data_IF_942396554539
#
_entry.id   IF_942396554539
#
_cell.length_a   1.000
_cell.length_b   1.000
_cell.length_c   1.000
_cell.angle_alpha   90.00
_cell.angle_beta   90.00
_cell.angle_gamma   90.00
#
_symmetry.space_group_name_H-M   'P 1'
#
loop_
_entity.id
_entity.type
_entity.pdbx_description
1 polymer ?
#
# COMPACT_ATOMS: atom_id res chain seq x y z
N UNK A 1 39.61 83.20 -22.04
CA UNK A 1 38.30 82.83 -21.64
C UNK A 1 38.11 81.82 -22.07
N UNK A 2 38.15 80.47 -20.91
CA UNK A 2 37.81 78.66 -21.28
C UNK A 2 36.34 78.51 -21.41
N UNK A 3 36.01 77.41 -21.10
CA UNK A 3 35.07 76.15 -21.68
C UNK A 3 34.58 76.46 -22.84
N UNK A 4 34.62 75.41 -23.83
CA UNK A 4 34.62 74.06 -23.62
C UNK A 4 33.08 73.49 -22.50
N UNK A 5 32.12 73.33 -23.59
CA UNK A 5 31.32 72.77 -22.83
C UNK A 5 31.29 71.12 -24.24
N UNK A 6 31.61 70.65 -24.02
CA UNK A 6 31.74 69.61 -24.64
C UNK A 6 31.32 67.91 -23.61
N UNK A 7 30.50 67.25 -24.27
CA UNK A 7 30.29 65.97 -23.98
C UNK A 7 29.15 65.66 -22.43
N UNK A 8 28.25 65.56 -23.45
CA UNK A 8 26.78 64.82 -22.61
C UNK A 8 26.76 63.78 -23.30
N UNK A 9 27.21 62.38 -23.02
CA UNK A 9 27.21 61.14 -23.32
C UNK A 9 25.61 60.76 -23.25
N UNK A 10 24.63 60.75 -24.25
CA UNK A 10 23.15 60.45 -24.02
C UNK A 10 23.51 58.59 -24.30
N UNK A 11 23.76 57.80 -23.18
CA UNK A 11 23.40 56.23 -22.91
C UNK A 11 22.16 56.25 -23.60
N UNK A 12 22.12 55.79 -24.47
CA UNK A 12 21.29 54.82 -24.75
C UNK A 12 21.18 53.38 -24.17
N UNK A 13 20.33 53.27 -22.63
CA UNK A 13 20.31 51.75 -22.37
C UNK A 13 19.19 51.35 -22.87
N UNK A 14 19.41 50.60 -23.59
CA UNK A 14 19.18 49.41 -24.27
C UNK A 14 18.46 48.35 -22.92
N UNK A 15 17.33 48.39 -22.32
CA UNK A 15 16.89 47.11 -21.77
C UNK A 15 16.60 45.69 -22.83
N UNK A 16 17.33 44.90 -22.32
CA UNK A 16 16.99 43.84 -22.79
C UNK A 16 15.92 43.31 -22.35
N UNK A 17 14.44 43.30 -23.42
CA UNK A 17 13.20 42.69 -22.74
C UNK A 17 13.90 41.07 -22.37
N UNK A 18 13.91 40.91 -21.05
CA UNK A 18 13.73 39.95 -20.33
C UNK A 18 12.36 38.87 -20.65
N UNK A 19 12.28 38.46 -22.21
CA UNK A 19 11.34 37.46 -22.27
C UNK A 19 11.24 35.99 -21.31
N UNK A 20 10.60 36.03 -20.50
CA UNK A 20 10.51 34.75 -20.12
C UNK A 20 10.74 33.81 -20.55
N UNK A 21 11.43 32.97 -20.75
CA UNK A 21 11.92 31.16 -21.18
C UNK A 21 11.55 30.73 -19.93
N UNK A 22 10.16 30.81 -19.85
CA UNK A 22 9.56 29.44 -19.45
C UNK A 22 10.02 28.36 -19.51
N UNK A 23 11.37 27.99 -18.49
CA UNK A 23 12.19 27.19 -18.22
C UNK A 23 10.92 26.04 -17.33
N UNK A 24 10.52 24.76 -18.14
CA UNK A 24 9.97 24.27 -17.65
C UNK A 24 10.87 23.31 -16.83
N UNK A 25 10.75 23.66 -15.48
CA UNK A 25 11.56 23.09 -14.12
C UNK A 25 11.31 21.80 -14.64
N UNK A 26 12.34 20.93 -14.32
CA UNK A 26 11.74 19.33 -14.21
C UNK A 26 11.27 18.98 -12.83
N UNK A 27 10.07 18.55 -12.73
CA UNK A 27 9.66 18.38 -11.14
C UNK A 27 10.48 17.46 -10.76
N UNK A 28 11.46 18.33 -9.96
CA UNK A 28 12.66 17.36 -9.07
C UNK A 28 11.73 17.20 -8.36
N UNK A 29 11.09 15.75 -8.02
CA UNK A 29 10.68 15.05 -6.93
C UNK A 29 10.99 14.88 -5.96
N UNK A 30 11.13 16.20 -4.27
CA UNK A 30 11.28 16.52 -3.56
C UNK A 30 10.46 16.95 -2.50
N UNK A 31 9.71 15.73 -2.26
CA UNK A 31 8.98 15.54 -1.52
C UNK A 31 9.91 15.21 -0.24
N UNK A 32 9.98 16.28 0.32
CA UNK A 32 11.17 15.68 2.15
C UNK A 32 10.23 14.61 2.40
N UNK A 33 10.22 13.62 2.45
CA UNK A 33 9.48 12.39 2.90
C UNK A 33 10.38 12.34 4.78
N UNK A 34 10.02 13.12 5.64
CA UNK A 34 10.20 13.36 6.86
C UNK A 34 10.04 11.82 7.76
N UNK A 35 10.48 10.43 7.05
CA UNK A 35 10.11 9.35 7.49
C UNK A 35 10.63 9.01 8.91
N UNK A 36 9.39 8.62 9.46
CA UNK A 36 9.39 8.03 10.68
C UNK A 36 10.79 7.36 11.21
N UNK A 37 11.36 7.94 12.31
CA UNK A 37 12.81 6.95 12.87
C UNK A 37 12.77 5.53 12.50
N UNK A 38 13.71 4.86 11.95
CA UNK A 38 14.22 3.72 12.27
C UNK A 38 13.83 3.23 13.53
N UNK A 39 13.33 1.87 13.77
CA UNK A 39 13.56 1.26 15.02
C UNK A 39 13.30 -0.49 14.74
N UNK A 40 14.32 -1.09 16.11
CA UNK A 40 13.98 -2.12 15.80
C UNK A 40 12.81 -3.05 16.81
N UNK A 41 12.28 -3.41 16.39
CA UNK A 41 11.05 -4.32 16.40
C UNK A 41 11.54 -5.57 17.38
N UNK A 42 11.89 -5.52 18.61
CA UNK A 42 12.30 -6.99 19.00
C UNK A 42 11.10 -7.22 20.41
N UNK A 43 11.38 -8.41 21.70
CA UNK A 43 10.40 -8.33 22.58
C UNK A 43 10.69 -7.42 23.92
N UNK A 44 11.28 -6.19 23.60
CA UNK A 44 12.06 -5.00 24.30
C UNK A 44 10.58 -4.75 25.70
N UNK A 45 10.86 -4.65 26.66
CA UNK A 45 9.79 -4.01 27.54
C UNK A 45 9.38 -2.19 27.50
N UNK A 46 10.62 -1.79 27.04
CA UNK A 46 10.13 -0.09 25.37
C UNK A 46 9.35 -0.45 25.34
N UNK A 47 8.81 -1.20 24.45
CA UNK A 47 7.67 -1.53 22.97
C UNK A 47 5.89 -1.81 23.75
N UNK A 48 5.49 -0.89 23.35
CA UNK A 48 4.41 -0.84 23.67
C UNK A 48 3.33 -1.75 22.09
N UNK A 49 2.68 -2.78 22.62
CA UNK A 49 2.80 -3.31 21.34
C UNK A 49 0.48 -3.38 21.19
N UNK A 50 -0.05 -2.54 20.15
CA UNK A 50 -1.74 -2.51 20.03
C UNK A 50 -1.94 -3.75 19.25
N UNK A 51 -2.82 -4.70 19.40
CA UNK A 51 -3.68 -5.21 18.37
C UNK A 51 -5.15 -5.50 18.70
N UNK A 52 -6.28 -5.58 17.76
CA UNK A 52 -7.40 -5.74 17.72
C UNK A 52 -7.77 -7.44 18.18
N UNK A 53 -8.33 -7.26 18.92
CA UNK A 53 -8.82 -8.54 19.60
C UNK A 53 -10.18 -9.25 18.94
N UNK A 54 -10.70 -8.43 18.05
CA UNK A 54 -11.88 -8.88 17.48
C UNK A 54 -13.29 -7.74 17.79
N UNK A 55 -12.71 -6.94 18.89
CA UNK A 55 -14.00 -5.94 19.09
C UNK A 55 -13.00 -4.77 19.52
N UNK A 56 -11.72 -4.47 20.08
CA UNK A 56 -11.48 -3.29 20.31
C UNK A 56 -9.93 -3.41 20.53
N UNK A 57 -9.55 -2.43 20.39
CA UNK A 57 -7.91 -2.29 20.36
C UNK A 57 -7.34 -2.44 21.87
N UNK A 58 -6.14 -3.58 21.99
CA UNK A 58 -5.93 -3.79 23.26
C UNK A 58 -4.15 -3.56 22.82
N UNK A 59 -3.47 -2.79 24.03
CA UNK A 59 -2.14 -2.65 24.22
C UNK A 59 -1.28 -3.54 25.14
N UNK A 60 -0.21 -4.28 24.92
CA UNK A 60 0.32 -5.00 26.06
C UNK A 60 2.03 -4.62 25.68
N UNK A 61 2.62 -4.48 26.85
CA UNK A 61 3.98 -4.60 27.08
C UNK A 61 5.03 -5.72 26.34
N UNK A 62 4.42 -6.67 26.17
CA UNK A 62 5.06 -8.19 25.63
C UNK A 62 4.50 -8.82 25.03
N UNK A 63 4.91 -9.65 24.07
CA UNK A 63 4.87 -10.28 23.03
C UNK A 63 4.02 -11.48 23.07
N UNK A 64 4.16 -12.29 24.05
CA UNK A 64 3.84 -13.35 24.83
C UNK A 64 2.43 -12.84 25.34
N UNK A 65 1.82 -12.33 25.61
CA UNK A 65 0.17 -11.25 26.19
C UNK A 65 -0.45 -11.12 24.79
N UNK A 66 -0.10 -11.13 23.42
CA UNK A 66 -0.68 -11.01 22.54
C UNK A 66 -1.48 -12.67 21.98
N UNK A 67 -2.24 -12.93 21.96
CA UNK A 67 -3.27 -14.26 21.05
C UNK A 67 -2.35 -14.84 19.87
N UNK A 68 -1.90 -15.53 19.60
CA UNK A 68 -1.19 -15.73 18.29
C UNK A 68 -1.48 -16.09 16.91
N UNK A 69 -3.16 -15.79 17.22
CA UNK A 69 -3.98 -15.39 15.74
C UNK A 69 -4.06 -13.81 15.02
N UNK A 70 -3.69 -12.95 16.21
CA UNK A 70 -3.18 -11.63 16.53
C UNK A 70 -1.94 -10.88 16.42
N UNK A 71 -0.83 -11.94 16.03
CA UNK A 71 0.29 -11.65 16.33
C UNK A 71 1.16 -11.11 14.49
N UNK A 72 0.35 -11.46 13.57
CA UNK A 72 0.61 -10.61 12.50
C UNK A 72 0.58 -9.16 11.84
N UNK A 73 -0.18 -8.49 12.52
CA UNK A 73 -0.80 -7.28 12.25
C UNK A 73 -0.87 -6.24 13.76
N UNK A 74 0.11 -6.18 14.15
CA UNK A 74 0.38 -5.35 15.46
C UNK A 74 1.13 -4.43 15.23
N UNK A 75 0.53 -2.78 15.58
CA UNK A 75 1.25 -1.57 15.81
C UNK A 75 2.33 -1.47 17.04
N UNK A 76 3.35 -1.07 16.76
CA UNK A 76 4.40 -1.33 17.77
C UNK A 76 4.47 0.66 18.00
N UNK A 77 4.93 0.72 19.33
CA UNK A 77 5.48 2.40 19.53
C UNK A 77 6.45 2.13 20.55
N UNK A 78 7.88 2.57 20.19
CA UNK A 78 8.66 2.46 20.90
C UNK A 78 8.67 3.74 21.96
N UNK A 79 8.60 3.26 23.37
CA UNK A 79 8.68 4.25 24.24
C UNK A 79 9.91 4.63 24.50
N UNK A 80 11.23 4.38 24.35
CA UNK A 80 12.50 4.63 24.28
C UNK A 80 12.58 6.10 23.31
N UNK A 81 11.82 6.27 22.40
CA UNK A 81 11.53 7.63 21.66
C UNK A 81 10.89 8.91 22.19
N UNK A 82 11.23 9.69 21.96
CA UNK A 82 10.37 11.04 22.21
C UNK A 82 9.10 11.32 22.03
N UNK A 83 7.97 11.79 22.48
CA UNK A 83 7.11 12.01 22.04
C UNK A 83 6.67 12.45 20.67
N UNK A 84 7.53 13.51 20.57
CA UNK A 84 7.07 14.31 19.17
C UNK A 84 7.63 13.58 18.15
N UNK A 85 9.08 12.75 18.10
CA UNK A 85 9.72 11.71 17.02
C UNK A 85 8.86 10.64 16.83
N UNK A 86 7.68 10.13 17.84
CA UNK A 86 6.84 8.84 17.74
C UNK A 86 5.97 9.15 16.65
N UNK A 87 5.43 10.23 16.42
CA UNK A 87 4.30 10.35 15.29
C UNK A 87 3.17 9.64 14.97
N UNK A 88 2.92 8.86 16.15
CA UNK A 88 1.86 7.42 16.23
C UNK A 88 0.37 8.15 16.00
N UNK A 89 0.40 9.24 15.91
CA UNK A 89 -1.06 9.76 15.69
C UNK A 89 -0.92 10.11 14.02
N UNK A 90 -0.43 10.01 13.63
CA UNK A 90 -0.59 10.52 11.57
C UNK A 90 0.19 8.78 11.37
N UNK A 91 1.30 8.59 12.07
CA UNK A 91 2.05 7.40 11.24
C UNK A 91 2.78 6.11 12.22
N UNK A 92 2.39 4.84 11.83
CA UNK A 92 2.64 3.94 12.81
C UNK A 92 3.52 2.55 12.23
N UNK A 93 4.28 1.90 13.14
CA UNK A 93 4.96 0.81 12.67
C UNK A 93 3.76 -0.45 13.00
N UNK A 94 3.73 -1.00 12.19
CA UNK A 94 2.87 -2.67 11.86
C UNK A 94 3.86 -3.81 11.37
N UNK A 95 4.11 -4.60 12.74
CA UNK A 95 5.43 -5.66 12.48
C UNK A 95 4.16 -7.14 12.39
N UNK A 96 5.00 -7.89 11.87
CA UNK A 96 4.18 -9.27 12.27
C UNK A 96 4.88 -9.74 12.86
N UNK A 97 4.52 -10.13 13.98
CA UNK A 97 5.43 -10.51 15.33
C UNK A 97 5.37 -12.27 15.18
N UNK A 98 4.93 -13.02 14.11
CA UNK A 98 4.74 -14.37 14.60
C UNK A 98 6.40 -14.93 14.13
N UNK A 99 7.30 -14.26 13.32
CA UNK A 99 8.50 -15.12 13.21
C UNK A 99 9.53 -14.01 12.68
N UNK A 100 10.53 -14.15 14.11
CA UNK A 100 11.70 -12.75 14.25
C UNK A 100 12.61 -13.58 12.99
N UNK A 101 13.56 -12.42 12.62
CA UNK A 101 14.36 -12.68 11.53
C UNK A 101 15.84 -13.39 12.76
N UNK A 102 17.01 -13.55 11.74
CA UNK A 102 18.09 -14.07 12.60
C UNK A 102 18.30 -13.50 13.51
N UNK A 103 18.42 -12.00 13.43
CA UNK A 103 19.19 -10.66 13.95
C UNK A 103 17.97 -10.62 15.35
N UNK A 104 17.21 -11.53 15.59
CA UNK A 104 16.45 -11.49 16.18
C UNK A 104 14.86 -10.01 16.48
N UNK A 105 15.14 -9.45 15.73
CA UNK A 105 14.31 -8.16 15.01
C UNK A 105 12.96 -8.78 14.11
N UNK A 106 12.05 -8.56 14.66
CA UNK A 106 10.44 -8.59 13.91
C UNK A 106 10.28 -7.47 12.64
N UNK A 107 9.76 -8.01 11.06
CA UNK A 107 9.89 -7.27 10.51
C UNK A 107 8.47 -6.58 10.46
N UNK A 108 8.45 -5.06 10.42
CA UNK A 108 7.50 -4.24 10.05
C UNK A 108 7.58 -3.45 8.78
N UNK A 109 6.71 -2.33 8.24
CA UNK A 109 6.08 -1.69 7.35
C UNK A 109 5.37 -0.31 8.29
N UNK A 110 5.59 0.93 7.69
CA UNK A 110 5.39 1.83 8.20
C UNK A 110 4.20 2.50 7.28
N UNK A 111 2.68 2.49 8.04
CA UNK A 111 1.84 3.04 7.27
C UNK A 111 1.09 4.56 8.22
N UNK A 112 -0.18 5.11 7.48
CA UNK A 112 -0.71 6.11 8.36
C UNK A 112 -1.76 4.84 9.09
N UNK A 113 -2.01 5.55 10.67
CA UNK A 113 -2.65 5.64 12.15
C UNK A 113 -4.24 4.99 11.54
N UNK A 114 -4.50 5.71 10.84
CA UNK A 114 -6.47 5.40 9.99
C UNK A 114 -6.10 4.40 9.22
N UNK A 115 -5.29 3.91 8.02
CA UNK A 115 -5.22 2.60 7.68
C UNK A 115 -4.78 1.59 7.83
N UNK A 116 -4.15 1.65 9.56
CA UNK A 116 -3.55 0.01 10.20
C UNK A 116 -5.47 0.14 10.56
N UNK A 117 -5.95 1.07 11.49
CA UNK A 117 -7.00 1.07 12.19
C UNK A 117 -8.11 0.06 11.33
N UNK A 118 -8.29 0.73 10.45
CA UNK A 118 -9.08 0.39 9.46
C UNK A 118 -9.08 -1.16 9.10
N UNK A 119 -7.86 -1.54 8.48
CA UNK A 119 -7.42 -2.67 8.30
C UNK A 119 -8.24 -3.67 9.13
N UNK A 120 -7.27 -3.26 10.62
CA UNK A 120 -7.91 -4.13 11.81
C UNK A 120 -9.07 -4.50 11.88
N UNK A 121 -9.67 -3.38 12.28
CA UNK A 121 -11.71 -3.59 12.21
C UNK A 121 -11.76 -4.71 11.17
N UNK A 122 -11.54 -4.17 9.59
CA UNK A 122 -12.24 -5.34 8.47
C UNK A 122 -11.72 -6.49 8.40
N UNK A 123 -10.56 -6.64 8.99
CA UNK A 123 -10.37 -8.06 8.38
C UNK A 123 -9.49 -8.74 9.68
N UNK A 124 -10.40 -8.56 10.93
CA UNK A 124 -10.59 -9.56 12.27
C UNK A 124 -9.22 -9.28 12.91
N UNK A 125 -8.02 -8.37 12.70
CA UNK A 125 -7.14 -7.95 13.60
C UNK A 125 -5.77 -9.13 13.99
N UNK A 126 -5.53 -9.48 12.65
CA UNK A 126 -4.15 -11.00 12.83
C UNK A 126 -3.76 -11.78 12.04
N UNK A 127 -4.94 -11.82 10.92
CA UNK A 127 -5.06 -12.92 9.83
C UNK A 127 -4.04 -12.14 8.19
N UNK A 128 -3.93 -11.10 8.38
CA UNK A 128 -3.37 -10.09 7.20
C UNK A 128 -1.99 -9.75 7.62
N UNK A 129 -1.02 -10.14 6.87
CA UNK A 129 0.28 -9.25 6.77
C UNK A 129 0.20 -7.85 6.49
N UNK A 130 1.66 -7.56 7.05
CA UNK A 130 1.77 -5.86 6.43
C UNK A 130 2.17 -5.60 5.30
N UNK A 131 1.39 -4.22 4.75
CA UNK A 131 2.19 -4.26 3.25
C UNK A 131 3.10 -3.70 3.71
N UNK A 132 4.12 -4.81 3.02
CA UNK A 132 5.43 -4.70 2.86
C UNK A 132 6.33 -6.01 3.16
N UNK A 133 5.32 -6.86 4.12
CA UNK A 133 5.60 -8.17 3.66
C UNK A 133 5.60 -8.87 2.06
N UNK A 134 6.23 -8.94 1.10
CA UNK A 134 5.80 -9.65 -0.07
C UNK A 134 4.90 -10.63 0.41
N UNK A 135 4.16 -10.78 0.43
CA UNK A 135 2.97 -11.90 0.14
C UNK A 135 3.16 -12.49 -0.69
N UNK A 136 3.16 -13.57 -1.12
CA UNK A 136 3.17 -14.77 -2.45
C UNK A 136 2.00 -14.30 -2.84
N UNK A 137 1.87 -13.22 -3.11
CA UNK A 137 0.43 -12.67 -3.61
C UNK A 137 -0.19 -14.14 -4.74
N UNK A 138 -1.36 -14.17 -4.20
CA UNK A 138 -2.01 -15.48 -5.31
C UNK A 138 -1.93 -14.85 -6.80
N UNK A 139 -1.08 -15.79 -7.54
CA UNK A 139 -1.11 -15.13 -8.87
C UNK A 139 -2.29 -15.15 -9.44
N UNK A 140 -3.54 -14.91 -9.22
CA UNK A 140 -5.07 -15.27 -9.38
C UNK A 140 -5.87 -14.69 -8.37
N UNK A 141 -6.55 -13.64 -8.10
CA UNK A 141 -7.73 -13.49 -6.70
C UNK A 141 -9.12 -13.43 -8.15
N UNK A 142 -9.83 -14.29 -8.04
CA UNK A 142 -11.15 -14.37 -8.58
C UNK A 142 -12.14 -13.55 -7.44
N UNK A 143 -12.91 -12.24 -7.54
CA UNK A 143 -14.04 -11.87 -7.17
C UNK A 143 -15.02 -12.00 -8.11
N UNK A 144 -16.14 -13.06 -7.73
CA UNK A 144 -17.22 -13.94 -7.54
C UNK A 144 -18.54 -13.69 -7.08
N UNK A 145 -19.40 -14.32 -7.55
CA UNK A 145 -20.80 -14.89 -6.89
C UNK A 145 -21.24 -16.12 -6.82
N UNK A 146 -21.92 -16.39 -6.39
CA UNK A 146 -22.07 -17.81 -6.15
C UNK A 146 -22.52 -18.44 -7.50
N UNK A 147 -24.02 -17.44 -7.86
CA UNK A 147 -25.11 -17.93 -8.78
C UNK A 147 -24.52 -17.83 -9.97
N UNK A 148 -23.07 -16.95 -10.44
CA UNK A 148 -22.73 -16.90 -11.64
C UNK A 148 -22.30 -17.80 -12.62
N UNK A 149 -22.63 -17.69 -13.60
CA UNK A 149 -21.97 -18.80 -14.87
C UNK A 149 -20.59 -18.63 -15.38
N UNK A 150 -20.53 -17.28 -15.57
CA UNK A 150 -19.19 -17.10 -15.67
C UNK A 150 -18.37 -17.34 -14.88
N UNK A 151 -18.61 -17.14 -13.60
CA UNK A 151 -17.77 -17.37 -12.59
C UNK A 151 -17.74 -18.97 -12.12
N UNK A 152 -18.59 -19.20 -12.23
CA UNK A 152 -18.05 -20.66 -12.54
C UNK A 152 -17.56 -21.86 -13.71
N UNK A 153 -17.44 -21.44 -14.87
CA UNK A 153 -16.72 -21.14 -15.92
C UNK A 153 -14.80 -21.03 -15.83
N UNK A 154 -15.00 -19.46 -15.23
CA UNK A 154 -13.58 -19.56 -14.39
C UNK A 154 -12.74 -20.70 -13.57
N UNK A 155 -13.91 -20.54 -12.52
CA UNK A 155 -13.51 -21.82 -11.59
C UNK A 155 -12.96 -23.03 -12.08
N UNK A 156 -13.71 -23.78 -12.91
CA UNK A 156 -13.63 -25.05 -13.69
C UNK A 156 -12.42 -25.11 -14.78
N UNK A 157 -11.76 -23.82 -15.25
CA UNK A 157 -11.05 -23.42 -15.99
C UNK A 157 -9.37 -23.17 -15.36
N UNK A 158 -9.45 -22.82 -14.55
CA UNK A 158 -8.57 -22.56 -13.08
C UNK A 158 -7.98 -23.78 -12.36
N UNK A 159 -9.40 -24.63 -12.34
CA UNK A 159 -9.31 -25.80 -11.23
C UNK A 159 -8.60 -27.14 -12.44
N UNK A 160 -8.73 -27.23 -13.33
CA UNK A 160 -8.36 -27.99 -14.86
C UNK A 160 -6.74 -27.87 -15.34
N UNK A 161 -6.68 -26.15 -15.10
CA UNK A 161 -5.23 -26.09 -15.38
C UNK A 161 -3.99 -25.71 -14.22
N UNK A 162 -4.69 -26.32 -13.48
CA UNK A 162 -4.03 -26.99 -11.88
C UNK A 162 -3.40 -25.23 -11.42
N UNK A 163 -4.32 -24.16 -11.96
CA UNK A 163 -4.08 -22.62 -12.04
C UNK A 163 -4.17 -22.26 -10.41
N UNK A 164 -3.96 -21.93 -9.32
CA UNK A 164 -3.49 -21.85 -7.49
C UNK A 164 -4.88 -20.21 -8.05
N UNK A 165 -5.41 -20.26 -7.51
CA UNK A 165 -6.18 -18.90 -6.97
C UNK A 165 -7.18 -18.15 -5.84
N UNK A 166 -6.83 -17.23 -4.79
CA UNK A 166 -7.99 -17.19 -4.34
C UNK A 166 -9.58 -16.94 -4.52
N UNK A 167 -10.79 -17.15 -4.23
CA UNK A 167 -12.26 -16.72 -4.61
C UNK A 167 -12.67 -15.98 -3.71
N UNK A 168 -12.76 -14.78 -3.72
CA UNK A 168 -13.96 -13.77 -3.21
C UNK A 168 -15.27 -13.79 -3.37
N UNK A 169 -16.51 -14.25 -2.45
CA UNK A 169 -17.60 -13.55 -2.83
C UNK A 169 -17.64 -12.81 -2.68
N UNK A 170 -18.23 -11.51 -3.18
CA UNK A 170 -18.39 -9.95 -2.98
C UNK A 170 -19.62 -9.41 -2.57
N UNK A 171 -20.85 -10.72 -2.91
CA UNK A 171 -22.10 -10.50 -2.37
C UNK A 171 -21.70 -10.99 -0.91
N UNK A 172 -21.00 -11.53 -0.29
CA UNK A 172 -21.30 -12.45 1.54
C UNK A 172 -20.06 -11.69 1.40
N UNK A 173 -18.93 -11.25 1.28
CA UNK A 173 -17.69 -10.03 1.35
C UNK A 173 -17.66 -9.01 1.13
N UNK A 174 -18.14 -8.22 2.01
CA UNK A 174 -18.36 -6.63 2.04
C UNK A 174 -16.84 -5.89 1.61
N UNK A 175 -15.89 -6.77 2.82
CA UNK A 175 -14.67 -6.18 2.48
C UNK A 175 -13.88 -6.70 0.99
N UNK A 176 -14.34 -7.68 0.82
CA UNK A 176 -14.07 -8.56 -0.63
C UNK A 176 -14.56 -7.44 -1.71
N UNK A 177 -15.65 -6.94 -1.80
CA UNK A 177 -16.35 -5.97 -2.56
C UNK A 177 -15.94 -4.60 -2.59
N UNK A 178 -15.18 -3.73 -1.40
CA UNK A 178 -15.03 -2.62 -1.08
C UNK A 178 -13.17 -3.01 -1.70
N UNK A 179 -12.27 -4.07 -1.63
CA UNK A 179 -11.24 -4.12 -2.22
C UNK A 179 -11.60 -4.08 -3.66
N UNK A 180 -12.12 -4.56 -4.48
CA UNK A 180 -12.83 -4.86 -5.84
C UNK A 180 -12.70 -3.62 -6.42
N UNK A 181 -13.69 -2.60 -5.85
CA UNK A 181 -13.91 -1.31 -6.45
C UNK A 181 -12.64 -0.64 -6.00
N UNK A 182 -11.90 -0.45 -5.19
CA UNK A 182 -10.82 0.44 -5.03
C UNK A 182 -9.56 0.03 -5.91
N UNK A 183 -9.85 -1.18 -6.46
CA UNK A 183 -8.85 -1.87 -7.23
C UNK A 183 -9.17 -1.52 -8.74
N UNK A 184 -10.13 -1.41 -9.38
CA UNK A 184 -10.62 -1.18 -10.29
C UNK A 184 -10.72 0.08 -10.63
N UNK A 185 -11.19 1.18 -9.76
CA UNK A 185 -10.92 2.62 -9.80
C UNK A 185 -9.37 3.51 -10.06
N UNK A 186 -8.31 2.33 -9.37
CA UNK A 186 -7.02 2.47 -9.73
C UNK A 186 -7.08 2.21 -10.88
N UNK A 187 -7.26 0.89 -11.57
CA UNK A 187 -6.93 0.64 -12.96
C UNK A 187 -7.61 1.25 -13.85
N UNK A 188 -9.00 2.59 -13.56
CA UNK A 188 -9.45 2.94 -14.83
C UNK A 188 -10.72 1.93 -15.24
N UNK A 189 -10.85 0.45 -14.82
CA UNK A 189 -11.68 -0.21 -15.03
C UNK A 189 -13.45 0.00 -14.11
N UNK A 190 -14.28 -0.54 -15.13
CA UNK A 190 -15.61 -0.51 -14.99
C UNK A 190 -15.52 -2.09 -13.70
N UNK A 191 -15.90 -2.13 -12.13
CA UNK A 191 -16.16 -3.59 -11.88
C UNK A 191 -17.88 -3.65 -11.63
N UNK A 192 -18.63 -3.28 -12.64
CA UNK A 192 -20.54 -3.12 -12.38
C UNK A 192 -20.72 -4.80 -12.59
N UNK A 193 -19.99 -5.86 -13.16
CA UNK A 193 -20.18 -7.14 -13.35
C UNK A 193 -18.72 -8.16 -12.71
N UNK A 194 -19.24 -9.46 -12.81
CA UNK A 194 -18.69 -10.57 -12.00
C UNK A 194 -18.68 -11.50 -13.23
N UNK A 195 -17.65 -12.49 -13.39
CA UNK A 195 -16.52 -11.99 -12.30
C UNK A 195 -15.40 -10.89 -12.70
N UNK A 196 -14.51 -10.62 -12.02
CA UNK A 196 -13.34 -9.67 -11.80
C UNK A 196 -12.04 -10.81 -11.34
N UNK A 197 -11.21 -11.01 -12.69
CA UNK A 197 -9.87 -11.11 -11.81
C UNK A 197 -9.15 -10.08 -11.53
N UNK A 198 -8.05 -10.07 -10.61
CA UNK A 198 -6.64 -10.03 -10.61
C UNK A 198 -5.36 -10.68 -10.31
N UNK A 199 -4.93 -11.02 -11.70
CA UNK A 199 -4.17 -11.47 -12.03
C UNK A 199 -2.42 -10.64 -12.02
N UNK A 200 -1.58 -11.02 -10.57
CA UNK A 200 -0.42 -10.02 -10.46
C UNK A 200 -0.73 -8.95 -10.20
N UNK A 201 -1.88 -7.82 -9.96
CA UNK A 201 -2.18 -6.97 -10.09
C UNK A 201 -2.04 -6.08 -11.03
N UNK A 202 -2.90 -7.00 -12.23
CA UNK A 202 -3.71 -6.74 -13.24
C UNK A 202 -4.90 -7.04 -13.49
N UNK A 203 -6.15 -6.30 -13.43
CA UNK A 203 -7.54 -6.72 -13.43
C UNK A 203 -8.10 -7.07 -15.02
N UNK A 204 -8.68 -8.19 -14.80
CA UNK A 204 -9.73 -8.57 -16.04
C UNK A 204 -11.01 -8.46 -15.81
N UNK A 205 -11.86 -7.87 -16.31
CA UNK A 205 -13.50 -7.98 -16.29
C UNK A 205 -13.73 -8.98 -16.94
N UNK A 206 -14.57 -9.79 -16.48
CA UNK A 206 -15.13 -11.00 -17.21
C UNK A 206 -14.04 -12.43 -17.09
N UNK A 207 -14.52 -13.27 -17.83
CA UNK A 207 -13.61 -14.62 -17.57
C UNK A 207 -13.26 -14.45 -19.53
N UNK A 208 -12.01 -14.48 -19.72
CA UNK A 208 -11.41 -14.81 -21.07
C UNK A 208 -10.17 -15.73 -20.57
N UNK A 209 -10.01 -17.11 -21.03
CA UNK A 209 -9.21 -18.30 -20.98
C UNK A 209 -7.59 -17.78 -21.85
N UNK A 210 -7.88 -17.25 -22.83
CA UNK A 210 -6.14 -16.95 -23.47
C UNK A 210 -5.81 -15.50 -23.09
N UNK A 211 -6.51 -14.65 -22.45
CA UNK A 211 -5.84 -13.35 -21.57
C UNK A 211 -5.51 -13.68 -20.50
N UNK A 212 -6.09 -14.73 -19.03
CA UNK A 212 -5.95 -14.91 -18.49
C UNK A 212 -3.86 -16.09 -18.23
N UNK A 213 -3.56 -16.93 -19.29
CA UNK A 213 -2.99 -17.33 -19.82
C UNK A 213 -1.94 -16.44 -19.95
N UNK A 214 -2.02 -15.52 -20.68
CA UNK A 214 -1.50 -14.11 -21.28
C UNK A 214 -1.18 -13.43 -20.04
N UNK A 215 -1.83 -13.17 -19.21
CA UNK A 215 -1.61 -12.63 -17.96
C UNK A 215 -0.73 -13.57 -16.92
N UNK A 216 -0.53 -14.70 -17.18
CA UNK A 216 -0.05 -15.25 -16.01
C UNK A 216 1.75 -15.50 -16.94
N UNK A 217 1.75 -15.47 -18.27
CA UNK A 217 2.70 -15.73 -18.94
C UNK A 217 3.31 -17.09 -18.86
N UNK A 218 1.95 -17.88 -18.98
CA UNK A 218 2.16 -19.23 -19.44
C UNK A 218 2.12 -19.49 -20.66
N UNK A 219 3.44 -19.99 -21.38
CA UNK A 219 3.28 -20.04 -22.50
C UNK A 219 2.19 -21.33 -23.37
N UNK A 220 1.63 -20.44 -24.27
CA UNK A 220 0.39 -21.56 -25.02
C UNK A 220 1.13 -22.16 -25.49
N UNK A 221 0.56 -23.76 -25.10
CA UNK A 221 0.87 -25.27 -25.53
C UNK A 221 -0.15 -25.99 -25.61
#
# INVERSE_FOLDING_TARGET
MLNRFDLFVIIVTLLPAAGCKRERSPLSSGVQKTALPEIKVTKSSKQLYTFFDGSEFKSVQAVDKIPAGRRGWVRVVDLGLAPTKRRDHELVYVADLRKARADGAFPYVVMSRVAFEMAARNRGGGVADPPGKAQKRPAVILYATSWCGACRAARKYMKQKGIQYVEKDIEKDAGAAAELMRKAKAAGISASGVPVLDIKGKLMQGFNPQKLEQLLGSPSA
#
